data_IF_676356666300
#
_entry.id   IF_676356666300
#
_cell.length_a   1.000
_cell.length_b   1.000
_cell.length_c   1.000
_cell.angle_alpha   90.00
_cell.angle_beta   90.00
_cell.angle_gamma   90.00
#
_symmetry.space_group_name_H-M   'P 1'
#
loop_
_entity.id
_entity.type
_entity.pdbx_description
1 polymer ?
#
# COMPACT_ATOMS: atom_id res chain seq x y z
N UNK A 1 13.04 8.54 9.94
CA UNK A 1 12.66 8.53 9.29
C UNK A 1 12.19 7.01 9.37
N UNK A 2 10.81 6.41 9.61
CA UNK A 2 10.89 4.88 9.70
C UNK A 2 10.35 4.47 8.46
N UNK A 3 10.70 3.42 7.86
CA UNK A 3 10.69 2.77 6.61
C UNK A 3 9.32 3.24 5.91
N UNK A 4 9.84 3.87 5.01
CA UNK A 4 8.80 4.66 3.88
C UNK A 4 8.40 3.76 3.06
N UNK A 5 8.68 1.97 2.93
CA UNK A 5 8.37 0.94 2.51
C UNK A 5 6.78 0.75 2.87
N UNK A 6 5.97 1.27 1.76
CA UNK A 6 4.84 0.68 1.95
C UNK A 6 5.13 -0.68 0.71
N UNK A 7 4.78 -1.60 1.26
CA UNK A 7 5.44 -3.17 0.58
C UNK A 7 4.45 -3.06 -0.91
N UNK A 8 5.06 -3.21 -1.98
CA UNK A 8 4.36 -4.26 -3.33
C UNK A 8 2.86 -4.87 -3.31
N UNK A 9 2.77 -5.38 -1.69
CA UNK A 9 1.72 -6.03 -1.23
C UNK A 9 0.80 -5.17 -0.26
N UNK A 10 0.85 -3.87 -0.55
CA UNK A 10 -0.37 -2.96 0.82
C UNK A 10 -1.55 -3.37 0.11
N UNK A 11 -2.74 -3.80 0.35
CA UNK A 11 -3.54 -4.05 0.16
C UNK A 11 -4.62 -2.95 -0.17
N UNK A 12 -4.44 -1.75 -0.27
CA UNK A 12 -5.04 -0.44 -0.59
C UNK A 12 -4.28 -0.57 -2.16
N UNK A 13 -3.01 -0.52 -1.87
CA UNK A 13 -2.73 -0.36 -3.41
C UNK A 13 -2.76 -1.93 -4.61
N UNK A 14 -3.05 -2.61 -4.03
CA UNK A 14 -3.90 -3.67 -5.21
C UNK A 14 -5.24 -3.80 -5.14
N UNK A 15 -5.90 -2.95 -3.95
CA UNK A 15 -7.04 -2.21 -4.26
C UNK A 15 -7.37 -1.12 -5.94
N UNK A 16 -6.17 -0.67 -5.84
CA UNK A 16 -6.31 1.09 -7.02
C UNK A 16 -5.70 0.16 -8.00
N UNK A 17 -4.59 -1.05 -8.27
CA UNK A 17 -4.10 -1.62 -8.93
C UNK A 17 -5.15 -2.19 -9.93
N UNK A 18 -6.17 -3.03 -9.07
CA UNK A 18 -7.00 -4.44 -9.73
C UNK A 18 -8.20 -3.13 -10.49
N UNK A 19 -8.57 -1.34 -9.79
CA UNK A 19 -9.57 -0.92 -10.02
C UNK A 19 -9.08 -0.49 -11.68
N UNK A 20 -7.64 -0.13 -12.22
CA UNK A 20 -7.70 0.02 -13.24
C UNK A 20 -6.95 -0.86 -13.92
N UNK A 21 -6.90 -2.56 -13.30
CA UNK A 21 -6.86 -3.57 -14.48
C UNK A 21 -5.12 -3.98 -14.63
N UNK A 22 -4.13 -3.02 -13.46
CA UNK A 22 -2.76 -3.28 -13.89
C UNK A 22 -2.58 -4.48 -13.86
N UNK A 23 -3.23 -5.33 -13.27
CA UNK A 23 -2.41 -6.62 -12.57
C UNK A 23 -2.86 -7.51 -13.86
N UNK A 24 -3.90 -7.40 -14.77
CA UNK A 24 -4.40 -8.34 -15.53
C UNK A 24 -3.71 -9.41 -16.34
N UNK A 25 -3.91 -10.68 -16.97
CA UNK A 25 -3.39 -11.46 -17.78
C UNK A 25 -3.43 -10.96 -19.33
N UNK A 26 -1.85 -10.38 -19.31
CA UNK A 26 -1.74 -10.35 -21.26
C UNK A 26 -1.51 -11.41 -22.23
N UNK A 27 -2.74 -11.46 -23.06
CA UNK A 27 -2.88 -12.42 -23.89
C UNK A 27 -1.86 -12.82 -24.66
N UNK A 28 -2.22 -13.88 -25.43
CA UNK A 28 -1.55 -14.66 -25.58
C UNK A 28 -0.25 -14.11 -27.33
N UNK A 29 -1.46 -13.13 -27.83
CA UNK A 29 -0.74 -12.55 -29.09
C UNK A 29 0.39 -11.54 -28.48
N UNK A 30 -0.36 -10.55 -27.59
CA UNK A 30 0.42 -9.52 -27.15
C UNK A 30 1.17 -9.60 -26.52
N UNK A 31 1.34 -10.57 -25.54
CA UNK A 31 2.52 -11.42 -24.79
C UNK A 31 3.83 -11.51 -25.50
N UNK A 32 3.83 -12.38 -26.78
CA UNK A 32 4.71 -12.93 -27.73
C UNK A 32 5.65 -11.21 -28.09
N UNK A 33 4.60 -10.46 -28.97
CA UNK A 33 5.18 -8.93 -29.48
C UNK A 33 5.58 -8.31 -28.17
N UNK A 34 5.37 -8.16 -26.81
CA UNK A 34 5.98 -7.11 -25.89
C UNK A 34 6.93 -8.11 -25.22
N UNK A 35 6.95 -9.37 -25.09
CA UNK A 35 8.42 -10.32 -25.12
C UNK A 35 9.67 -10.06 -26.13
N UNK A 36 9.27 -9.72 -27.10
CA UNK A 36 10.25 -9.68 -28.35
C UNK A 36 10.39 -8.07 -27.97
N UNK A 37 9.49 -7.09 -27.77
CA UNK A 37 9.82 -5.69 -27.45
C UNK A 37 11.14 -5.20 -26.41
N UNK A 38 10.61 -5.72 -25.11
CA UNK A 38 11.39 -5.99 -23.91
C UNK A 38 12.34 -6.49 -23.91
N UNK A 39 12.78 -7.55 -24.44
CA UNK A 39 14.17 -8.60 -24.85
C UNK A 39 15.05 -7.44 -25.75
N UNK A 40 14.61 -6.74 -27.08
CA UNK A 40 15.32 -6.32 -27.69
C UNK A 40 16.10 -4.72 -26.52
N UNK A 41 15.15 -4.04 -25.68
CA UNK A 41 15.33 -2.45 -25.46
C UNK A 41 16.26 -3.35 -24.44
N UNK A 42 15.52 -3.96 -23.30
CA UNK A 42 16.44 -4.54 -22.00
C UNK A 42 17.87 -4.88 -21.88
N UNK A 43 18.53 -4.87 -21.86
CA UNK A 43 20.12 -5.36 -21.65
C UNK A 43 19.98 -6.49 -21.17
N UNK A 44 20.53 -7.49 -22.14
CA UNK A 44 21.00 -8.41 -21.53
C UNK A 44 21.40 -9.19 -19.88
N UNK A 45 22.18 -8.38 -19.33
CA UNK A 45 22.95 -8.66 -18.64
C UNK A 45 21.92 -8.03 -17.40
N UNK A 46 20.77 -7.04 -17.53
CA UNK A 46 19.64 -6.81 -16.89
C UNK A 46 18.45 -8.20 -16.64
N UNK A 47 18.31 -8.52 -17.87
CA UNK A 47 17.28 -9.89 -18.09
C UNK A 47 17.80 -11.20 -17.35
N UNK A 48 19.22 -11.48 -17.63
CA UNK A 48 19.92 -12.73 -17.22
C UNK A 48 19.57 -12.56 -15.91
N UNK A 49 19.71 -11.65 -15.27
CA UNK A 49 19.55 -11.96 -13.23
C UNK A 49 17.89 -11.72 -12.79
N UNK A 50 16.61 -11.62 -14.11
CA UNK A 50 15.33 -11.78 -13.09
C UNK A 50 14.68 -11.31 -14.52
N UNK A 51 14.16 -12.55 -14.64
CA UNK A 51 12.58 -13.17 -15.42
C UNK A 51 11.66 -11.48 -15.17
N UNK A 52 11.45 -11.87 -13.74
CA UNK A 52 10.19 -10.67 -13.09
C UNK A 52 10.45 -9.03 -14.00
N UNK A 53 12.11 -8.95 -14.42
CA UNK A 53 11.98 -7.46 -15.19
C UNK A 53 11.26 -7.44 -16.48
N UNK A 54 11.18 -8.80 -17.04
CA UNK A 54 10.61 -9.08 -18.12
C UNK A 54 9.11 -9.05 -18.09
N UNK A 55 8.24 -9.53 -17.33
CA UNK A 55 7.15 -9.91 -16.73
C UNK A 55 6.69 -8.50 -16.60
N UNK A 56 7.37 -7.07 -15.66
CA UNK A 56 7.17 -6.08 -15.45
C UNK A 56 6.84 -5.46 -16.67
N UNK A 57 7.97 -5.34 -17.11
CA UNK A 57 7.80 -4.53 -18.82
C UNK A 57 6.62 -5.06 -20.09
N UNK A 58 6.21 -6.42 -20.10
CA UNK A 58 5.59 -7.01 -20.60
C UNK A 58 3.80 -6.58 -20.20
N UNK A 59 4.34 -6.77 -19.00
CA UNK A 59 2.54 -5.57 -17.85
C UNK A 59 2.48 -4.45 -18.06
N UNK A 60 3.94 -3.60 -18.19
CA UNK A 60 3.88 -1.67 -18.85
C UNK A 60 3.63 -1.81 -20.04
N UNK A 61 4.00 -2.15 -21.03
CA UNK A 61 3.62 -1.90 -22.56
C UNK A 61 2.04 -2.48 -22.63
N UNK A 62 1.58 -3.52 -22.42
CA UNK A 62 0.14 -4.03 -22.18
C UNK A 62 -0.71 -2.89 -21.25
N UNK A 63 -0.66 -2.26 -20.40
CA UNK A 63 -1.35 -1.31 -19.83
C UNK A 63 -1.39 -0.46 -20.61
N UNK A 64 -0.30 0.55 -21.23
CA UNK A 64 0.09 1.56 -21.83
C UNK A 64 -0.59 1.11 -23.23
N UNK A 65 -0.82 -0.06 -24.03
CA UNK A 65 -1.43 -0.29 -25.22
C UNK A 65 -3.19 0.26 -24.84
N UNK A 66 -3.45 -0.53 -23.78
CA UNK A 66 -5.36 -0.93 -23.46
C UNK A 66 -5.13 0.91 -23.07
N UNK A 67 -4.75 1.31 -22.45
CA UNK A 67 -4.74 3.07 -22.07
C UNK A 67 -4.92 3.59 -23.53
N UNK A 68 -4.38 3.36 -24.32
CA UNK A 68 -4.27 3.87 -26.08
C UNK A 68 -5.35 3.85 -26.86
N UNK A 69 -5.87 2.09 -26.50
CA UNK A 69 -6.98 2.32 -27.07
C UNK A 69 -8.11 2.50 -26.56
N UNK A 70 -8.41 3.10 -25.43
CA UNK A 70 -9.41 3.75 -24.53
C UNK A 70 -10.28 4.70 -25.28
N UNK A 71 -11.43 5.21 -25.48
CA UNK A 71 -12.20 6.15 -25.84
C UNK A 71 -12.27 6.98 -24.70
N UNK A 72 -11.89 7.37 -23.34
CA UNK A 72 -12.25 7.80 -22.38
C UNK A 72 -11.53 9.04 -21.65
N UNK A 73 -12.19 10.45 -22.66
CA UNK A 73 -10.98 11.24 -21.69
C UNK A 73 -10.97 11.69 -20.47
N UNK A 74 -11.81 11.39 -20.01
CA UNK A 74 -11.97 12.10 -18.75
C UNK A 74 -10.93 11.45 -17.58
N UNK A 75 -10.88 10.45 -17.18
CA UNK A 75 -10.05 8.91 -16.43
C UNK A 75 -8.69 8.65 -17.15
N UNK A 76 -8.35 8.97 -18.66
CA UNK A 76 -6.83 9.21 -19.38
C UNK A 76 -5.85 9.07 -18.66
N UNK A 77 -5.65 10.72 -18.31
CA UNK A 77 -4.73 10.89 -17.37
C UNK A 77 -4.34 10.02 -15.62
N UNK A 78 -5.54 10.03 -15.43
CA UNK A 78 -5.65 9.05 -13.97
C UNK A 78 -4.81 7.83 -14.07
N UNK A 79 -6.04 7.43 -15.14
CA UNK A 79 -5.74 5.63 -15.48
C UNK A 79 -3.49 5.82 -16.02
N UNK A 80 -3.46 6.66 -16.54
CA UNK A 80 -2.21 7.24 -16.89
C UNK A 80 -1.27 6.77 -15.65
N UNK A 81 -1.35 8.01 -14.91
CA UNK A 81 -0.47 8.14 -13.89
C UNK A 81 -0.35 6.64 -12.74
N UNK A 82 -1.51 6.35 -12.23
CA UNK A 82 -1.45 5.13 -12.01
C UNK A 82 -0.70 3.86 -12.65
N UNK A 83 -0.48 3.88 -13.82
CA UNK A 83 0.36 2.84 -14.32
C UNK A 83 1.62 3.40 -14.40
N UNK A 84 1.88 4.61 -13.89
CA UNK A 84 3.61 4.94 -13.88
C UNK A 84 3.94 4.72 -12.24
N UNK A 85 2.89 4.73 -11.67
CA UNK A 85 3.03 4.85 -10.38
C UNK A 85 3.15 2.93 -9.80
N UNK A 86 2.37 2.38 -10.48
CA UNK A 86 2.47 1.15 -10.22
C UNK A 86 3.65 0.50 -10.72
N UNK A 87 4.34 1.29 -11.67
CA UNK A 87 5.23 0.73 -12.45
C UNK A 87 6.91 1.17 -11.28
N UNK A 88 6.83 2.51 -10.63
CA UNK A 88 7.51 2.58 -9.10
C UNK A 88 7.62 1.96 -8.58
N UNK A 89 6.02 1.21 -8.07
CA UNK A 89 6.46 0.04 -6.67
C UNK A 89 7.19 -1.07 -7.12
N UNK A 90 6.74 -1.32 -8.39
CA UNK A 90 7.58 -2.38 -9.26
C UNK A 90 9.07 -2.56 -8.82
N UNK A 91 9.47 -1.29 -8.95
CA UNK A 91 11.04 -1.67 -9.91
C UNK A 91 11.69 -0.16 -8.56
N UNK A 92 11.42 0.58 -7.28
CA UNK A 92 12.09 1.06 -6.14
C UNK A 92 12.97 0.77 -5.94
N UNK A 93 12.78 -1.10 -4.98
CA UNK A 93 13.99 -1.65 -4.46
C UNK A 93 15.06 -2.16 -5.32
N UNK A 94 15.23 -1.79 -6.39
CA UNK A 94 16.21 -2.17 -7.60
C UNK A 94 17.24 -1.39 -7.92
N UNK A 95 18.55 -1.92 -7.47
CA UNK A 95 19.69 -1.18 -7.71
C UNK A 95 20.15 -0.79 -8.98
N UNK A 96 19.47 -1.56 -9.82
CA UNK A 96 19.50 -1.00 -11.40
C UNK A 96 18.86 -0.41 -12.27
N UNK A 97 17.46 0.11 -11.42
CA UNK A 97 16.20 0.92 -12.14
C UNK A 97 16.96 2.16 -12.81
N UNK A 98 17.57 2.60 -12.86
CA UNK A 98 18.03 3.69 -14.19
C UNK A 98 17.88 3.06 -15.29
N UNK A 99 18.92 2.32 -15.38
CA UNK A 99 19.18 1.62 -17.13
C UNK A 99 18.38 0.85 -17.33
N UNK A 100 17.56 0.01 -16.27
CA UNK A 100 16.24 -1.02 -16.70
C UNK A 100 14.82 0.33 -16.96
N UNK A 101 14.74 1.56 -16.44
CA UNK A 101 13.65 2.48 -16.72
C UNK A 101 13.97 2.96 -18.12
N UNK A 102 15.04 3.46 -18.63
CA UNK A 102 14.92 4.23 -19.86
C UNK A 102 15.24 2.98 -20.60
N UNK A 103 15.29 1.78 -20.51
CA UNK A 103 15.18 0.70 -21.67
C UNK A 103 13.16 0.40 -21.91
N UNK A 104 13.05 0.48 -20.73
CA UNK A 104 11.46 0.18 -20.46
C UNK A 104 10.86 1.64 -21.37
N UNK A 105 11.14 2.58 -20.59
CA UNK A 105 10.30 3.99 -22.23
C UNK A 105 11.14 4.12 -23.56
N UNK A 106 12.22 3.19 -23.62
CA UNK A 106 11.86 2.94 -25.10
C UNK A 106 11.57 2.17 -25.85
N UNK A 107 11.24 1.10 -25.30
CA UNK A 107 9.97 -0.12 -26.02
C UNK A 107 9.09 0.84 -25.59
N UNK A 108 8.52 1.56 -24.86
CA UNK A 108 7.05 2.24 -24.72
C UNK A 108 6.89 3.13 -25.90
N UNK A 109 7.70 3.57 -26.30
CA UNK A 109 7.54 4.47 -27.34
C UNK A 109 7.25 3.68 -28.69
N UNK A 110 7.44 2.69 -29.01
CA UNK A 110 6.57 1.96 -29.83
C UNK A 110 5.18 1.69 -30.29
N UNK A 111 5.20 1.54 -28.46
CA UNK A 111 3.28 1.78 -28.23
C UNK A 111 2.48 2.57 -28.44
N UNK A 112 3.14 3.76 -28.50
CA UNK A 112 2.81 5.22 -28.52
C UNK A 112 2.46 5.49 -29.83
N UNK A 113 4.01 5.17 -30.47
CA UNK A 113 3.71 5.58 -32.04
C UNK A 113 2.61 4.56 -33.38
N UNK A 114 2.78 3.57 -33.14
CA UNK A 114 1.69 2.16 -33.38
C UNK A 114 0.36 2.90 -33.62
N UNK A 115 -0.47 3.79 -32.39
CA UNK A 115 -1.01 4.05 -32.45
C UNK A 115 -1.86 6.19 -32.80
N UNK A 116 -0.70 6.60 -33.20
CA UNK A 116 -0.89 8.03 -33.29
C UNK A 116 -1.40 8.88 -32.14
N UNK A 117 -0.98 8.18 -30.97
CA UNK A 117 -0.71 8.67 -29.79
C UNK A 117 0.36 9.51 -29.43
N UNK A 118 0.49 10.74 -29.47
CA UNK A 118 1.41 11.58 -28.84
C UNK A 118 1.79 11.13 -27.46
N UNK A 119 3.18 11.69 -27.17
CA UNK A 119 3.64 11.16 -25.06
C UNK A 119 2.36 11.65 -24.59
N UNK A 120 1.54 12.33 -24.67
CA UNK A 120 0.67 12.25 -23.56
C UNK A 120 0.19 11.51 -22.45
N UNK A 121 1.35 10.45 -22.11
CA UNK A 121 1.40 9.67 -21.00
C UNK A 121 2.71 9.20 -20.40
N UNK A 122 3.84 10.06 -21.65
CA UNK A 122 5.13 9.73 -20.97
C UNK A 122 5.59 11.07 -19.96
N UNK A 123 6.19 10.08 -18.97
CA UNK A 123 6.75 11.46 -17.57
C UNK A 123 8.14 10.29 -17.25
N UNK A 124 9.27 10.67 -18.42
CA UNK A 124 10.46 10.02 -17.87
C UNK A 124 11.30 11.00 -17.23
N UNK A 125 10.64 12.13 -16.69
CA UNK A 125 11.33 12.77 -15.83
C UNK A 125 10.96 12.69 -14.57
N UNK A 126 9.80 11.69 -14.18
CA UNK A 126 9.05 10.68 -13.19
C UNK A 126 10.42 10.26 -12.33
N UNK A 127 11.26 9.72 -12.82
CA UNK A 127 12.35 8.74 -12.46
C UNK A 127 13.87 9.47 -12.46
N UNK A 128 13.89 10.80 -12.25
CA UNK A 128 15.21 10.99 -13.01
C UNK A 128 15.86 11.68 -11.13
N UNK A 129 15.11 10.92 -10.06
CA UNK A 129 15.29 11.50 -8.26
C UNK A 129 14.50 10.56 -7.84
N UNK A 130 14.38 8.95 -7.69
CA UNK A 130 13.93 8.49 -6.99
C UNK A 130 13.73 9.19 -5.45
N UNK A 131 14.08 9.82 -4.52
CA UNK A 131 14.08 10.16 -2.94
C UNK A 131 12.25 11.33 -3.60
N UNK A 132 12.44 11.76 -4.70
CA UNK A 132 11.60 13.00 -5.09
C UNK A 132 10.61 12.38 -5.85
N UNK A 133 10.45 11.09 -6.41
CA UNK A 133 9.78 10.38 -7.45
C UNK A 133 8.71 9.63 -5.72
N UNK A 134 9.47 9.33 -4.94
CA UNK A 134 8.67 8.72 -3.42
C UNK A 134 7.82 9.65 -2.97
N UNK A 135 8.12 10.72 -3.29
CA UNK A 135 7.22 11.41 -2.55
C UNK A 135 5.89 11.91 -3.14
N UNK A 136 6.27 12.66 -4.54
CA UNK A 136 5.43 12.41 -5.90
C UNK A 136 4.23 11.72 -5.89
N UNK A 137 4.86 10.35 -6.22
CA UNK A 137 3.85 8.83 -6.37
C UNK A 137 3.14 8.92 -4.76
N UNK A 138 3.48 9.01 -4.07
CA UNK A 138 2.64 8.43 -2.77
C UNK A 138 1.17 10.09 -2.79
N UNK A 139 1.95 11.03 -2.80
CA UNK A 139 0.56 12.21 -2.64
C UNK A 139 0.02 12.32 -3.85
N UNK A 140 0.09 11.62 -5.17
CA UNK A 140 -0.67 11.85 -6.39
C UNK A 140 -1.46 10.49 -6.02
N UNK A 141 -1.14 9.31 -5.83
CA UNK A 141 -2.30 8.21 -5.39
C UNK A 141 -3.23 8.82 -4.68
N UNK A 142 -2.57 9.19 -3.72
CA UNK A 142 -3.79 10.04 -2.81
C UNK A 142 -4.43 10.77 -3.37
N UNK A 143 -3.89 12.13 -4.21
CA UNK A 143 -4.77 12.82 -5.00
C UNK A 143 -5.91 12.51 -6.05
N UNK A 144 -5.40 11.58 -6.32
CA UNK A 144 -5.97 10.75 -8.57
C UNK A 144 -7.13 9.98 -7.26
N UNK A 145 -6.91 9.20 -6.23
CA UNK A 145 -7.78 8.30 -5.52
C UNK A 145 -8.69 8.69 -4.88
N UNK A 146 -8.57 9.70 -4.45
CA UNK A 146 -9.28 10.42 -2.72
C UNK A 146 -10.66 9.92 -2.69
N UNK A 147 -11.78 9.63 -3.91
CA UNK A 147 -12.85 8.94 -3.78
C UNK A 147 -12.66 7.84 -3.45
N UNK A 148 -12.07 6.77 -3.76
CA UNK A 148 -11.78 5.30 -3.65
C UNK A 148 -11.28 5.93 -2.21
N UNK A 149 -10.59 6.53 -1.61
CA UNK A 149 -9.84 6.89 -0.26
C UNK A 149 -11.13 7.00 0.74
N UNK A 150 -12.07 7.98 0.81
CA UNK A 150 -13.31 8.32 0.78
C UNK A 150 -14.40 7.10 1.08
N UNK A 151 -14.34 6.40 -0.19
CA UNK A 151 -15.01 4.60 -0.27
C UNK A 151 -14.30 4.13 1.01
N UNK A 152 -13.49 3.58 0.72
CA UNK A 152 -13.21 2.73 1.30
C UNK A 152 -13.14 3.01 3.00
N UNK A 153 -12.40 4.42 3.79
CA UNK A 153 -12.79 4.65 4.94
C UNK A 153 -13.88 4.74 5.06
N UNK A 154 -15.02 4.93 4.77
CA UNK A 154 -16.52 4.61 5.09
C UNK A 154 -17.58 3.27 5.21
N UNK A 155 -16.32 2.14 4.43
CA UNK A 155 -16.55 0.58 5.10
C UNK A 155 -16.65 0.46 5.60
N UNK A 156 -17.14 -0.57 6.44
CA UNK A 156 -16.83 -1.49 7.57
C UNK A 156 -15.42 -1.97 7.65
N UNK A 157 -15.07 -2.48 8.94
CA UNK A 157 -13.31 -2.80 9.15
C UNK A 157 -13.13 -4.09 8.32
N UNK A 158 -12.45 -3.62 7.38
CA UNK A 158 -11.47 -4.98 6.42
C UNK A 158 -9.92 -4.72 6.67
N UNK A 159 -9.21 -5.75 5.53
CA UNK A 159 -7.76 -5.14 5.73
C UNK A 159 -7.86 -3.96 5.11
N UNK A 160 -8.68 -3.85 3.44
CA UNK A 160 -8.52 -2.64 2.64
C UNK A 160 -8.63 -1.46 3.39
N UNK A 161 -9.49 -1.11 4.05
CA UNK A 161 -9.67 0.21 4.98
C UNK A 161 -8.52 0.20 6.21
N UNK A 162 -8.13 -1.02 6.20
CA UNK A 162 -7.12 -0.81 7.76
C UNK A 162 -5.84 -0.08 6.60
N UNK A 163 -5.34 -1.10 5.48
CA UNK A 163 -4.37 -0.58 4.73
C UNK A 163 -4.81 1.04 4.65
N UNK A 164 -5.56 1.22 3.41
CA UNK A 164 -5.97 2.51 3.44
C UNK A 164 -5.48 3.79 4.56
N UNK A 165 -5.99 3.47 5.29
CA UNK A 165 -5.47 4.25 7.11
C UNK A 165 -4.10 4.28 7.31
N UNK A 166 -3.78 3.55 6.83
CA UNK A 166 -2.22 3.20 6.81
C UNK A 166 -1.59 3.99 5.76
N UNK A 167 -1.73 3.83 5.08
CA UNK A 167 -1.51 4.75 3.77
C UNK A 167 -1.42 6.47 3.85
N UNK A 168 -2.88 6.46 4.09
CA UNK A 168 -3.18 8.27 4.39
C UNK A 168 -2.68 8.78 5.79
N UNK A 169 -1.78 8.51 6.56
CA UNK A 169 -1.21 8.49 7.80
C UNK A 169 0.03 8.68 6.95
N UNK A 170 0.79 8.13 5.93
CA UNK A 170 2.08 7.81 5.77
C UNK A 170 1.82 9.36 4.69
N UNK A 171 1.32 9.55 4.08
CA UNK A 171 0.88 11.39 3.22
C UNK A 171 0.92 12.15 4.43
N UNK A 172 0.19 11.87 5.61
CA UNK A 172 -0.07 13.43 6.38
C UNK A 172 1.45 13.20 7.07
N UNK A 173 2.02 12.28 7.55
CA UNK A 173 3.32 12.36 8.21
C UNK A 173 4.67 12.65 6.85
N UNK A 174 4.49 12.55 5.52
CA UNK A 174 5.38 13.00 4.40
C UNK A 174 4.81 14.15 3.94
N UNK A 175 3.68 14.44 4.12
CA UNK A 175 3.19 16.43 4.24
C UNK A 175 3.86 17.42 5.35
N UNK A 176 3.88 16.78 6.17
CA UNK A 176 4.39 17.26 8.25
C UNK A 176 5.59 17.96 7.60
N UNK A 177 6.92 16.46 7.05
CA UNK A 177 7.68 16.56 7.05
C UNK A 177 8.37 17.66 5.68
N UNK A 178 7.89 17.60 4.69
CA UNK A 178 8.08 18.47 4.00
C UNK A 178 7.52 20.36 3.70
N UNK A 179 6.60 20.55 5.18
CA UNK A 179 6.34 21.87 4.94
C UNK A 179 7.66 23.22 5.47
N UNK A 180 8.73 22.46 5.43
CA UNK A 180 9.73 23.40 5.17
C UNK A 180 10.84 23.49 3.66
N UNK A 181 10.06 22.26 3.43
CA UNK A 181 10.63 22.27 1.74
C UNK A 181 9.38 22.82 0.88
N UNK A 182 7.96 22.87 1.13
CA UNK A 182 7.06 24.27 0.27
C UNK A 182 7.73 25.30 0.00
N UNK A 183 8.08 25.92 1.43
CA UNK A 183 8.43 27.10 1.49
C UNK A 183 10.15 27.57 0.67
N UNK A 184 10.87 26.84 0.51
CA UNK A 184 12.32 26.76 -0.30
C UNK A 184 12.26 26.30 -2.00
N UNK A 185 11.89 25.13 -1.95
CA UNK A 185 12.04 24.77 -3.26
C UNK A 185 10.75 25.10 -4.49
N UNK A 186 9.80 25.39 -4.42
CA UNK A 186 8.66 25.56 -4.95
C UNK A 186 8.73 26.88 -5.65
N UNK A 187 9.94 26.94 -6.21
CA UNK A 187 9.94 29.08 -6.59
C UNK A 187 10.31 28.78 -8.05
N UNK A 188 10.83 27.58 -8.67
CA UNK A 188 11.65 27.44 -9.66
C UNK A 188 10.75 26.67 -10.90
N UNK A 189 10.58 26.92 -11.99
CA UNK A 189 9.89 25.88 -12.88
C UNK A 189 10.47 24.98 -13.87
N UNK A 190 9.47 24.19 -14.61
CA UNK A 190 9.49 22.50 -14.96
C UNK A 190 10.65 21.75 -14.43
N UNK A 191 10.37 21.45 -13.18
CA UNK A 191 11.25 20.12 -13.04
C UNK A 191 10.13 19.08 -12.05
N UNK A 192 10.83 18.31 -11.50
CA UNK A 192 9.99 16.85 -10.51
C UNK A 192 9.31 17.22 -9.38
N UNK A 193 10.46 18.37 -8.87
CA UNK A 193 9.93 19.32 -7.50
C UNK A 193 8.75 20.11 -7.91
N UNK A 194 8.87 20.57 -9.55
CA UNK A 194 7.59 21.52 -9.07
C UNK A 194 6.35 20.77 -9.32
N UNK A 195 6.38 19.57 -10.10
CA UNK A 195 5.63 18.13 -9.65
C UNK A 195 4.85 18.26 -8.39
N UNK A 196 6.00 17.82 -7.54
CA UNK A 196 5.70 16.96 -6.51
C UNK A 196 5.19 18.80 -5.37
N UNK A 197 5.52 19.96 -5.60
CA UNK A 197 5.14 21.05 -5.53
C UNK A 197 3.75 20.94 -5.31
N UNK A 198 2.95 21.18 -6.20
CA UNK A 198 1.98 20.80 -6.73
C UNK A 198 0.85 19.73 -5.79
N UNK A 199 1.56 18.27 -5.72
CA UNK A 199 0.72 17.31 -5.45
C UNK A 199 0.71 17.47 -3.69
N UNK A 200 1.64 17.79 -3.43
CA UNK A 200 1.54 18.73 -2.11
C UNK A 200 0.82 19.51 -1.77
N UNK A 201 0.33 20.49 -2.42
CA UNK A 201 -0.49 21.58 -2.32
C UNK A 201 -1.93 20.89 -2.14
N UNK A 202 -2.41 20.18 -3.55
CA UNK A 202 -3.70 19.37 -3.75
C UNK A 202 -3.50 18.73 -3.09
N UNK A 203 -2.66 18.00 -1.96
CA UNK A 203 -2.98 16.55 -1.14
C UNK A 203 -3.91 17.60 0.21
N UNK A 204 -2.90 18.70 1.04
CA UNK A 204 -3.46 19.47 1.92
C UNK A 204 -5.22 20.17 1.70
N UNK A 205 -5.48 20.41 0.41
CA UNK A 205 -7.04 20.84 0.03
C UNK A 205 -7.79 19.77 -0.10
N UNK A 206 -7.49 18.42 -0.34
CA UNK A 206 -8.15 17.48 -0.31
C UNK A 206 -8.32 16.84 0.80
N UNK A 207 -6.87 16.68 1.66
CA UNK A 207 -7.25 16.36 3.18
C UNK A 207 -7.79 17.45 3.82
N UNK A 208 -8.08 18.41 3.58
CA UNK A 208 -8.55 19.39 4.70
C UNK A 208 -9.88 19.06 4.18
N UNK A 209 -10.38 18.79 3.03
CA UNK A 209 -11.80 18.51 2.82
C UNK A 209 -12.25 16.98 3.31
N UNK A 210 -11.42 16.01 3.03
CA UNK A 210 -11.51 14.93 3.53
C UNK A 210 -11.81 15.02 5.04
N UNK A 211 -11.18 15.97 6.10
CA UNK A 211 -11.51 15.69 7.74
C UNK A 211 -12.44 16.77 7.70
N UNK A 212 -12.91 17.63 6.88
CA UNK A 212 -13.59 18.39 7.54
C UNK A 212 -15.47 18.14 7.33
N UNK A 213 -15.78 17.11 6.51
CA UNK A 213 -16.64 16.22 6.12
C UNK A 213 -17.21 15.30 7.23
N UNK A 214 -16.21 15.47 8.36
CA UNK A 214 -16.50 14.38 9.91
C UNK A 214 -16.32 12.91 9.68
N UNK A 215 -16.51 12.14 8.42
CA UNK A 215 -16.62 10.94 8.75
C UNK A 215 -15.29 10.45 8.94
N UNK A 216 -13.81 11.13 9.21
CA UNK A 216 -12.70 10.47 9.97
C UNK A 216 -12.44 11.30 10.72
N UNK A 217 -12.73 12.53 11.34
CA UNK A 217 -12.58 13.52 12.46
C UNK A 217 -11.57 12.96 13.74
N UNK A 218 -12.05 11.19 14.12
CA UNK A 218 -11.66 10.73 15.00
C UNK A 218 -10.48 9.83 14.58
N UNK A 219 -10.22 9.71 13.29
CA UNK A 219 -9.16 8.81 12.32
C UNK A 219 -7.66 9.40 12.77
N UNK A 220 -8.09 10.56 12.34
CA UNK A 220 -6.88 11.14 11.94
C UNK A 220 -6.43 12.58 12.12
N UNK A 221 -5.27 13.00 12.34
CA UNK A 221 -5.52 14.31 13.17
C UNK A 221 -5.64 15.83 11.53
N UNK A 222 -5.94 16.47 12.20
CA UNK A 222 -5.58 18.11 11.08
C UNK A 222 -4.00 17.79 11.30
N UNK A 223 -3.90 18.91 9.68
CA UNK A 223 -2.59 18.97 9.73
C UNK A 223 -1.94 19.92 10.43
N UNK A 224 -2.94 20.88 10.83
CA UNK A 224 -2.48 21.68 11.49
C UNK A 224 -1.76 21.85 13.38
N UNK A 225 -2.05 19.93 13.23
CA UNK A 225 -1.59 19.66 14.66
C UNK A 225 -0.51 18.66 15.17
N UNK A 226 0.39 19.38 15.94
CA UNK A 226 1.78 18.33 16.12
C UNK A 226 1.27 16.36 16.92
N UNK A 227 0.07 16.43 16.44
CA UNK A 227 -0.88 15.00 17.35
C UNK A 227 -0.02 13.84 16.88
N UNK A 228 1.05 12.79 17.59
CA UNK A 228 1.13 11.72 16.24
C UNK A 228 0.31 10.67 16.48
N UNK A 229 -0.33 10.39 14.95
CA UNK A 229 -1.55 9.39 14.61
C UNK A 229 -1.08 8.02 15.21
N UNK A 230 -1.80 7.62 16.29
CA UNK A 230 -2.31 6.11 16.40
C UNK A 230 -3.20 5.40 15.96
N UNK A 231 -2.80 4.68 15.17
CA UNK A 231 -3.49 3.72 14.36
C UNK A 231 -3.67 2.81 15.01
N UNK A 232 -4.76 2.63 15.82
CA UNK A 232 -5.46 1.25 16.68
C UNK A 232 -5.79 0.85 15.50
N UNK A 233 -4.90 -0.65 15.13
CA UNK A 233 -5.55 -1.75 14.26
C UNK A 233 -6.68 -2.08 14.92
N UNK A 234 -7.24 -1.78 16.04
CA UNK A 234 -8.62 -2.48 16.22
C UNK A 234 -9.66 -1.73 15.43
N UNK A 235 -9.69 -2.73 14.74
CA UNK A 235 -11.40 -2.68 14.23
C UNK A 235 -12.28 -3.29 15.73
N UNK A 236 -13.32 -2.25 15.41
CA UNK A 236 -14.65 -2.86 16.56
C UNK A 236 -14.71 -4.14 16.34
N UNK A 237 -14.61 -4.85 17.25
CA UNK A 237 -14.94 -6.25 17.47
C UNK A 237 -16.29 -5.65 17.76
N UNK A 238 -17.71 -6.53 16.62
CA UNK A 238 -18.78 -6.28 16.68
C UNK A 238 -19.18 -6.60 18.03
N UNK A 239 -19.84 -5.85 19.25
CA UNK A 239 -20.08 -5.96 20.25
C UNK A 239 -21.67 -7.08 19.88
N UNK A 240 -21.37 -8.55 20.13
CA UNK A 240 -22.29 -9.64 20.19
C UNK A 240 -23.22 -8.66 21.11
N UNK A 241 -24.88 -8.70 20.23
CA UNK A 241 -25.45 -8.71 21.02
C UNK A 241 -26.14 -9.74 21.94
N UNK A 242 -25.45 -10.48 22.84
CA UNK A 242 -25.66 -11.14 23.78
C UNK A 242 -25.72 -10.91 25.14
N UNK A 243 -25.27 -9.47 25.46
CA UNK A 243 -25.12 -9.35 26.42
C UNK A 243 -25.85 -7.86 27.33
N UNK A 244 -27.24 -7.70 26.70
CA UNK A 244 -28.32 -6.73 26.41
C UNK A 244 -29.01 -7.60 26.81
N UNK A 245 -29.39 -8.72 27.99
CA UNK A 245 -30.36 -9.04 28.42
C UNK A 245 -30.57 -9.23 29.95
N UNK A 246 -30.00 -8.16 30.64
CA UNK A 246 -30.34 -8.21 32.50
C UNK A 246 -30.43 -6.85 32.70
N UNK A 247 -31.24 -5.90 32.00
CA UNK A 247 -31.23 -4.70 33.29
C UNK A 247 -32.48 -3.64 33.11
N UNK A 248 -33.67 -4.32 32.66
CA UNK A 248 -34.98 -3.45 33.10
C UNK A 248 -35.33 -4.20 34.53
N UNK A 249 -35.60 -3.55 35.61
CA UNK A 249 -36.83 -3.44 36.77
C UNK A 249 -37.63 -4.41 37.16
N UNK A 250 -37.76 -4.49 38.09
CA UNK A 250 -39.11 -4.81 38.90
C UNK A 250 -38.69 -4.16 40.38
N UNK A 251 -39.39 -3.04 40.87
CA UNK A 251 -39.60 -2.82 42.23
C UNK A 251 -41.31 -2.87 42.50
N UNK A 252 -41.23 -4.01 43.25
CA UNK A 252 -42.03 -4.23 44.36
C UNK A 252 -42.34 -4.83 45.08
N UNK A 253 -42.78 -4.65 46.75
CA UNK A 253 -42.92 -4.87 48.03
C UNK A 253 -42.78 -6.16 48.28
N UNK A 254 -42.24 -6.69 49.76
CA UNK A 254 -42.75 -7.23 51.23
C UNK A 254 -42.81 -8.56 51.08
N UNK A 255 -42.36 -9.31 51.89
CA UNK A 255 -43.14 -10.39 52.94
C UNK A 255 -42.90 -11.99 52.61
N UNK A 256 -41.86 -12.39 53.39
CA UNK A 256 -42.27 -13.38 54.63
C UNK A 256 -42.30 -14.84 54.28
N UNK A 257 -41.82 -16.04 54.91
CA UNK A 257 -41.93 -17.06 55.35
C UNK A 257 -42.18 -19.16 54.80
N UNK A 258 -40.95 -19.11 55.18
CA UNK A 258 -41.13 -20.73 55.65
C UNK A 258 -40.77 -21.76 55.08
N UNK A 259 -39.54 -22.26 54.64
CA UNK A 259 -39.34 -24.21 54.85
C UNK A 259 -39.95 -24.87 54.34
N UNK A 260 -39.12 -25.93 53.26
CA UNK A 260 -39.10 -27.28 53.39
C UNK A 260 -38.06 -27.41 51.77
N UNK A 261 -36.76 -28.00 52.43
CA UNK A 261 -36.46 -29.51 52.82
C UNK A 261 -36.73 -30.52 51.83
N UNK A 262 -35.33 -30.73 50.89
CA UNK A 262 -35.24 -32.31 51.07
C UNK A 262 -34.56 -32.00 49.30
N UNK A 263 -32.83 -33.23 49.26
CA UNK A 263 -32.27 -34.01 49.58
C UNK A 263 -33.12 -34.60 48.52
N UNK A 264 -32.31 -35.08 47.37
CA UNK A 264 -30.77 -35.60 46.92
C UNK A 264 -30.06 -35.51 45.79
N UNK A 265 -29.10 -36.12 45.58
CA UNK A 265 -28.28 -36.64 46.21
C UNK A 265 -26.70 -36.09 45.45
N UNK A 266 -25.25 -36.43 46.02
CA UNK A 266 -23.88 -36.31 45.32
C UNK A 266 -23.48 -37.81 45.00
N UNK A 267 -22.19 -36.76 43.91
CA UNK A 267 -20.74 -37.87 44.19
C UNK A 267 -19.62 -36.72 43.95
N UNK A 268 -18.65 -37.12 44.55
CA UNK A 268 -17.75 -36.22 44.99
C UNK A 268 -16.51 -36.75 44.26
N UNK A 269 -15.81 -35.72 43.83
CA UNK A 269 -14.32 -35.05 43.87
C UNK A 269 -13.58 -35.90 43.79
N UNK A 270 -12.46 -35.31 42.55
CA UNK A 270 -10.76 -35.82 42.26
C UNK A 270 -10.90 -37.02 41.61
N UNK A 271 -9.73 -36.65 40.53
CA UNK A 271 -8.35 -36.22 40.58
C UNK A 271 -7.57 -35.47 39.34
N UNK A 272 -6.30 -34.70 39.95
CA UNK A 272 -5.49 -33.58 39.22
C UNK A 272 -4.75 -34.32 38.41
N UNK A 273 -4.14 -34.21 37.38
CA UNK A 273 -3.60 -34.60 36.40
C UNK A 273 -1.66 -34.51 35.98
N UNK A 274 -1.04 -35.61 35.43
CA UNK A 274 0.35 -35.03 35.11
C UNK A 274 0.74 -36.59 34.17
N UNK A 275 1.53 -36.01 33.09
CA UNK A 275 2.28 -36.67 32.24
C UNK A 275 2.59 -35.64 30.71
N UNK A 276 3.65 -34.87 30.67
CA UNK A 276 5.18 -35.24 30.80
C UNK A 276 5.86 -36.00 30.11
N UNK A 277 6.64 -35.14 28.72
CA UNK A 277 8.11 -36.31 27.86
C UNK A 277 7.10 -36.45 26.48
N UNK A 278 8.11 -36.08 25.80
CA UNK A 278 9.34 -35.96 25.02
C UNK A 278 9.25 -34.61 24.35
N UNK A 279 9.97 -33.87 24.39
CA UNK A 279 10.84 -32.63 23.60
C UNK A 279 12.39 -33.05 22.83
N UNK A 280 11.66 -33.51 21.82
CA UNK A 280 13.24 -33.93 20.31
C UNK A 280 14.24 -32.63 20.40
N UNK A 281 14.75 -32.64 20.98
CA UNK A 281 15.80 -31.40 20.50
C UNK A 281 16.23 -30.94 18.72
N UNK A 282 16.30 -30.09 17.92
CA UNK A 282 16.96 -29.75 17.38
C UNK A 282 17.92 -29.40 17.33
N UNK A 283 19.53 -29.62 16.49
CA UNK A 283 20.77 -29.40 16.38
C UNK A 283 21.13 -27.54 16.64
N UNK A 284 21.88 -26.74 17.06
CA UNK A 284 21.60 -25.60 16.68
C UNK A 284 22.89 -25.51 15.99
N UNK A 285 23.21 -25.72 14.92
CA UNK A 285 23.96 -25.63 13.57
C UNK A 285 24.10 -24.74 12.66
N UNK A 286 23.43 -23.54 12.90
CA UNK A 286 23.59 -22.20 12.33
C UNK A 286 23.94 -21.08 13.08
N UNK A 287 24.77 -21.31 13.95
CA UNK A 287 25.56 -20.13 14.98
C UNK A 287 27.23 -19.67 14.12
N UNK A 288 27.62 -20.85 13.77
CA UNK A 288 29.41 -20.67 13.35
C UNK A 288 29.69 -19.63 12.04
N UNK A 289 28.61 -19.72 10.71
CA UNK A 289 28.87 -19.37 9.73
C UNK A 289 29.28 -18.11 9.85
N UNK A 290 28.36 -16.60 10.79
CA UNK A 290 28.58 -15.34 11.06
C UNK A 290 29.94 -15.35 10.96
N UNK A 291 30.85 -15.80 12.13
CA UNK A 291 32.73 -15.38 12.43
C UNK A 291 33.03 -15.97 11.54
N UNK A 292 32.72 -16.83 10.39
CA UNK A 292 34.14 -16.85 9.29
C UNK A 292 34.38 -15.90 8.72
N UNK A 293 33.18 -15.68 8.04
CA UNK A 293 33.19 -14.59 6.94
C UNK A 293 33.77 -13.04 7.24
N UNK A 294 33.58 -12.49 8.60
CA UNK A 294 34.88 -11.15 9.08
C UNK A 294 35.85 -11.37 9.16
N UNK A 295 36.39 -12.74 9.25
CA UNK A 295 38.30 -13.04 8.76
C UNK A 295 38.51 -12.36 7.58
N UNK A 296 37.49 -12.84 7.11
CA UNK A 296 37.84 -12.99 5.19
C UNK A 296 38.04 -11.57 4.49
N UNK A 297 37.03 -10.80 5.60
CA UNK A 297 36.97 -9.25 4.63
C UNK A 297 38.16 -8.39 5.51
N UNK A 298 39.16 -8.28 6.10
CA UNK A 298 40.16 -7.87 6.65
C UNK A 298 41.80 -8.79 6.00
N UNK A 299 41.53 -8.92 5.24
CA UNK A 299 42.75 -9.49 4.06
C UNK A 299 42.20 -9.26 2.06
N UNK A 300 41.95 -8.50 1.75
CA UNK A 300 42.18 -7.42 1.03
C UNK A 300 41.83 -6.23 0.80
#
# INVERSE_FOLDING_TARGET
>A
MEDLKLMKNDSFLKYIWNKYDLENEVNKSDKNKFLLSCAHYIPYDIVRFSNEKIDICITFLRNLKELYNSNTSSDFFKHCYNIYYWLYYEIKDDINSDKYINSIFEASTEIAKERNKGDNCSDSDLYKDWEETEKLVMLHIFNNNIDDIQEILNKECDSNRISCKKFVKKCVDLYTSMQHYLIQSCKNSNSIIEKTCLAVKTFKEKYEELYSNQKIENEFPALSSYTPIIITDDCPKEKSKSDEASLVQNNQSDQASTVHSNKSDGSIIQSVPRALGLMAGIPPLLVLIYKVNIILIQKF
#
